data_IF_408920438594
#
_entry.id   IF_408920438594
#
_cell.length_a   1.000
_cell.length_b   1.000
_cell.length_c   1.000
_cell.angle_alpha   90.00
_cell.angle_beta   90.00
_cell.angle_gamma   90.00
#
_symmetry.space_group_name_H-M   'P 1'
#
loop_
_entity.id
_entity.type
_entity.pdbx_description
1 polymer ?
#
# COMPACT_ATOMS: atom_id res chain seq x y z
N UNK A 1 6.43 4.48 -5.24
CA UNK A 1 6.40 3.31 -5.75
C UNK A 1 7.31 3.19 -6.45
N UNK A 2 8.25 2.38 -6.36
CA UNK A 2 9.52 1.49 -7.27
C UNK A 2 9.09 1.07 -8.09
N UNK A 3 8.08 0.47 -7.77
CA UNK A 3 7.42 -0.87 -9.11
C UNK A 3 6.18 -0.60 -9.90
N UNK A 4 5.87 -0.64 -11.37
CA UNK A 4 5.49 -0.04 -12.02
C UNK A 4 3.79 -0.72 -11.78
N UNK A 5 2.64 0.00 -11.50
CA UNK A 5 1.27 -0.82 -11.69
C UNK A 5 0.88 -1.42 -12.89
N UNK A 6 0.77 -2.53 -12.80
CA UNK A 6 0.65 -3.66 -13.92
C UNK A 6 -0.66 -3.75 -14.23
N UNK A 7 -1.52 -3.50 -12.47
CA UNK A 7 -3.42 -3.69 -12.89
C UNK A 7 -3.54 -2.86 -11.57
N UNK A 8 -4.64 -2.26 -12.03
CA UNK A 8 -5.58 -1.71 -10.98
C UNK A 8 -6.87 -2.34 -10.98
N UNK A 9 -7.59 -2.92 -9.61
CA UNK A 9 -8.74 -3.85 -9.23
C UNK A 9 -9.49 -3.52 -8.16
N UNK A 10 -10.73 -3.12 -8.83
CA UNK A 10 -11.68 -2.57 -7.49
C UNK A 10 -12.79 -3.53 -7.31
N UNK A 11 -12.83 -3.57 -5.21
CA UNK A 11 -13.47 -4.64 -5.32
C UNK A 11 -13.93 -4.31 -4.13
N UNK A 12 -15.17 -3.70 -4.26
CA UNK A 12 -16.26 -3.17 -3.48
C UNK A 12 -15.67 -1.86 -2.83
N UNK A 13 -15.67 -1.71 -1.52
CA UNK A 13 -14.82 -0.35 -0.75
C UNK A 13 -13.62 -0.96 -1.36
N UNK A 14 -12.65 -1.92 -0.93
CA UNK A 14 -11.22 -1.91 -1.85
C UNK A 14 -10.55 -1.80 -2.93
N UNK A 15 -9.35 -1.65 -3.26
CA UNK A 15 -8.82 -1.27 -3.92
C UNK A 15 -7.83 -1.81 -3.78
N UNK A 16 -7.24 -3.55 -4.75
CA UNK A 16 -6.18 -3.59 -5.26
C UNK A 16 -5.52 -3.12 -6.59
N UNK A 17 -3.80 -3.01 -6.01
CA UNK A 17 -2.82 -2.71 -6.81
C UNK A 17 -1.67 -3.71 -7.55
N UNK A 18 -1.84 -4.51 -8.39
CA UNK A 18 -0.99 -5.50 -8.84
C UNK A 18 0.62 -4.97 -9.84
N UNK A 19 1.57 -5.32 -8.86
CA UNK A 19 3.01 -4.80 -9.26
C UNK A 19 3.32 -5.67 -10.45
N UNK A 20 3.68 -6.81 -9.82
CA UNK A 20 3.62 -8.40 -10.66
C UNK A 20 2.64 -9.64 -10.30
N UNK A 21 3.12 -10.57 -10.84
CA UNK A 21 1.91 -11.94 -10.23
C UNK A 21 1.99 -12.44 -8.52
N UNK A 22 3.13 -12.01 -8.37
CA UNK A 22 3.18 -12.29 -7.08
C UNK A 22 2.99 -10.87 -5.88
N UNK A 23 3.09 -9.65 -6.55
CA UNK A 23 3.78 -8.57 -6.36
C UNK A 23 2.33 -7.36 -5.71
N UNK A 24 1.97 -7.24 -4.90
CA UNK A 24 0.98 -6.39 -4.77
C UNK A 24 0.55 -5.74 -3.49
N UNK A 25 -0.34 -4.53 -3.61
CA UNK A 25 -0.42 -3.54 -2.62
C UNK A 25 -2.34 -3.95 -2.51
N UNK A 26 -2.78 -4.05 -1.00
CA UNK A 26 -4.31 -3.65 -0.82
C UNK A 26 -4.75 -2.80 0.11
N UNK A 27 -5.28 -1.55 -0.38
CA UNK A 27 -6.16 -0.84 0.20
C UNK A 27 -7.53 -1.24 0.26
N UNK A 28 -7.57 -1.48 1.78
CA UNK A 28 -9.06 -2.03 2.82
C UNK A 28 -9.35 -0.93 3.56
N UNK A 29 -10.49 -0.48 3.28
CA UNK A 29 -11.11 0.08 4.52
C UNK A 29 -12.05 -0.73 5.55
N UNK A 30 -11.78 -0.71 6.84
CA UNK A 30 -12.40 -1.09 7.90
C UNK A 30 -13.44 -1.32 7.93
N UNK A 31 -14.14 -2.06 8.96
CA UNK A 31 -15.61 -2.46 8.96
C UNK A 31 -15.81 -2.17 10.38
N UNK A 32 -14.90 -2.06 10.97
CA UNK A 32 -15.29 -1.85 12.66
C UNK A 32 -14.42 -0.76 13.14
N UNK A 33 -13.58 -0.14 12.88
CA UNK A 33 -12.63 0.86 13.30
C UNK A 33 -12.70 1.92 12.23
N UNK A 34 -12.64 3.39 12.47
CA UNK A 34 -12.40 4.07 11.66
C UNK A 34 -11.04 4.43 10.96
N UNK A 35 -10.51 3.17 10.47
CA UNK A 35 -9.10 3.33 9.77
C UNK A 35 -8.82 2.39 8.56
N UNK A 36 -7.94 2.68 7.53
CA UNK A 36 -7.82 2.27 5.99
C UNK A 36 -6.70 1.72 6.59
N UNK A 37 -6.28 -0.08 6.07
CA UNK A 37 -5.20 -0.95 6.30
C UNK A 37 -4.70 -1.19 4.88
N UNK A 38 -3.90 -0.99 4.91
CA UNK A 38 -2.57 -0.91 3.51
C UNK A 38 -2.16 -2.17 4.00
N UNK A 39 -2.51 -3.59 3.05
CA UNK A 39 -1.40 -4.51 3.42
C UNK A 39 -0.58 -4.35 1.92
N UNK A 40 0.87 -4.90 1.78
CA UNK A 40 1.75 -5.37 1.05
C UNK A 40 2.27 -6.63 1.04
N UNK A 41 2.21 -7.43 -0.33
CA UNK A 41 3.39 -8.82 -0.37
C UNK A 41 3.78 -8.37 -1.59
N UNK A 42 5.46 -8.59 -0.98
CA UNK A 42 6.52 -8.89 -2.11
C UNK A 42 7.30 -9.70 -2.06
N UNK A 43 8.10 -10.29 -3.02
CA UNK A 43 9.31 -11.06 -2.84
C UNK A 43 10.28 -11.40 -2.18
N UNK A 44 10.73 -9.50 -1.41
CA UNK A 44 11.51 -9.80 -0.95
C UNK A 44 11.21 -8.99 0.19
N UNK A 45 12.31 -9.01 1.54
CA UNK A 45 12.06 -8.13 2.57
C UNK A 45 12.66 -6.61 1.83
N UNK A 46 13.45 -6.77 1.38
CA UNK A 46 14.02 -5.47 1.08
C UNK A 46 13.36 -4.50 0.04
N UNK A 47 12.46 -5.36 -0.77
CA UNK A 47 11.33 -4.68 -1.21
C UNK A 47 10.11 -4.18 -0.33
N UNK A 48 10.08 -4.74 0.22
CA UNK A 48 8.81 -4.22 1.19
C UNK A 48 9.05 -3.45 2.39
N UNK A 49 10.24 -3.10 2.49
CA UNK A 49 11.06 -2.13 3.64
C UNK A 49 11.12 -0.70 2.62
N UNK A 50 11.42 -0.92 1.23
CA UNK A 50 11.93 0.34 0.07
C UNK A 50 9.62 0.76 -0.06
N UNK A 51 9.23 0.08 -0.61
CA UNK A 51 8.08 0.34 -0.42
C UNK A 51 7.12 0.90 1.03
N UNK A 52 7.55 0.46 1.92
CA UNK A 52 7.16 1.00 3.06
C UNK A 52 7.54 2.47 3.76
N UNK A 53 8.85 3.14 3.68
CA UNK A 53 8.99 3.85 3.05
C UNK A 53 9.05 4.78 2.35
N UNK A 54 8.40 4.55 0.95
CA UNK A 54 8.25 5.67 0.42
C UNK A 54 6.78 5.79 0.19
N UNK A 55 5.83 4.70 0.68
CA UNK A 55 4.45 5.13 1.31
C UNK A 55 4.47 6.00 2.52
N UNK A 56 5.24 5.95 3.36
CA UNK A 56 5.41 6.77 4.81
C UNK A 56 5.68 8.10 4.65
N UNK A 57 6.76 7.87 3.02
CA UNK A 57 7.23 9.32 3.13
C UNK A 57 6.32 10.25 2.34
N UNK A 58 5.98 9.16 1.33
CA UNK A 58 4.44 10.16 0.58
C UNK A 58 3.24 10.48 2.02
N UNK A 59 2.85 9.79 2.92
CA UNK A 59 1.96 10.27 3.83
C UNK A 59 2.35 11.41 4.76
N UNK A 60 3.46 11.29 4.87
CA UNK A 60 4.03 12.79 5.75
C UNK A 60 4.10 14.05 4.77
N UNK A 61 4.65 13.79 3.61
CA UNK A 61 4.18 14.84 3.00
C UNK A 61 3.12 15.14 2.26
N UNK A 62 2.29 14.51 2.59
CA UNK A 62 0.96 14.99 2.70
C UNK A 62 -0.29 14.83 3.56
N UNK A 63 0.59 15.29 4.98
CA UNK A 63 0.40 15.25 6.68
C UNK A 63 -0.74 14.47 7.06
N UNK A 64 -0.68 13.48 6.62
CA UNK A 64 -1.27 12.10 7.14
C UNK A 64 -1.18 11.48 8.44
N UNK A 65 0.40 11.61 8.57
CA UNK A 65 1.10 11.45 9.65
C UNK A 65 2.20 11.82 10.02
N UNK A 66 1.99 12.04 11.32
CA UNK A 66 3.16 12.59 11.98
C UNK A 66 4.40 11.57 11.85
N UNK A 67 5.38 12.01 12.40
CA UNK A 67 6.90 11.85 12.82
C UNK A 67 6.81 11.39 14.00
N UNK A 68 7.32 9.94 14.46
CA UNK A 68 7.44 9.55 16.17
C UNK A 68 8.51 10.34 16.54
#
# INVERSE_FOLDING_TARGET
FASDIVKKEVMDRNIRFLFRKDEWCLLRLSNTEPCCRIYFEMNSLEGLQKEREELFSFLRKEGLIEEE
#
